data_IF_116396857102
#
_entry.id   IF_116396857102
#
_cell.length_a   1.000
_cell.length_b   1.000
_cell.length_c   1.000
_cell.angle_alpha   90.00
_cell.angle_beta   90.00
_cell.angle_gamma   90.00
#
_symmetry.space_group_name_H-M   'P 1'
#
loop_
_entity.id
_entity.type
_entity.pdbx_description
1 polymer ?
#
# COMPACT_ATOMS: atom_id res chain seq x y z
N UNK A 1 -9.55 15.07 -32.75
CA UNK A 1 -8.98 14.77 -32.27
C UNK A 1 -9.58 13.49 -31.16
N UNK A 2 -9.41 12.64 -31.38
CA UNK A 2 -10.03 11.04 -30.37
C UNK A 2 -9.09 11.64 -28.70
N UNK A 3 -9.92 11.77 -28.05
CA UNK A 3 -9.28 11.80 -26.64
C UNK A 3 -8.83 10.54 -26.07
N UNK A 4 -7.87 10.66 -25.65
CA UNK A 4 -7.09 9.22 -24.50
C UNK A 4 -8.00 8.39 -24.17
N UNK A 5 -8.18 7.10 -24.38
CA UNK A 5 -8.22 6.28 -23.38
C UNK A 5 -7.01 5.69 -22.62
N UNK A 6 -6.63 5.65 -21.23
CA UNK A 6 -5.45 5.03 -20.60
C UNK A 6 -5.84 3.92 -19.72
N UNK A 7 -5.14 2.90 -19.44
CA UNK A 7 -5.45 1.53 -18.44
C UNK A 7 -3.66 1.77 -17.94
N UNK A 8 -3.50 2.46 -16.60
CA UNK A 8 -2.76 2.08 -15.55
C UNK A 8 -2.89 1.74 -14.52
N UNK A 9 -1.92 0.38 -14.58
CA UNK A 9 -2.05 -0.69 -14.22
C UNK A 9 -0.69 -1.44 -13.28
N UNK A 10 -0.62 -2.45 -12.09
CA UNK A 10 0.30 -2.72 -11.69
C UNK A 10 0.64 -3.26 -10.36
N UNK A 11 1.96 -3.73 -10.03
CA UNK A 11 1.96 -4.67 -8.54
C UNK A 11 2.15 -3.57 -7.69
N UNK A 12 2.50 -2.09 -7.66
CA UNK A 12 2.73 -1.33 -6.85
C UNK A 12 1.67 -0.15 -6.70
N UNK A 13 1.20 -0.46 -5.73
CA UNK A 13 0.25 1.03 -5.48
C UNK A 13 0.55 2.19 -5.46
N UNK A 14 1.93 2.15 -5.19
CA UNK A 14 2.52 4.00 -5.18
C UNK A 14 2.62 4.69 -6.45
N UNK A 15 3.72 3.54 -7.18
CA UNK A 15 3.64 3.91 -8.61
C UNK A 15 2.38 4.26 -9.58
N UNK A 16 1.46 3.44 -9.28
CA UNK A 16 -0.07 3.16 -10.28
C UNK A 16 -0.55 5.02 -9.69
N UNK A 17 -0.40 5.14 -8.27
CA UNK A 17 -1.24 6.14 -8.16
C UNK A 17 -0.91 7.44 -8.23
N UNK A 18 0.93 7.67 -8.55
CA UNK A 18 1.45 8.67 -8.47
C UNK A 18 1.03 8.74 -10.38
N UNK A 19 1.15 7.85 -11.10
CA UNK A 19 1.37 8.00 -12.60
C UNK A 19 -0.27 8.32 -13.11
N UNK A 20 -1.30 7.14 -12.15
CA UNK A 20 -2.56 7.97 -12.92
C UNK A 20 -3.06 9.51 -12.16
N UNK A 21 -2.24 9.94 -10.90
CA UNK A 21 -2.63 11.42 -10.61
C UNK A 21 -1.83 12.47 -11.74
N UNK A 22 -0.44 12.29 -12.16
CA UNK A 22 0.22 12.59 -13.23
C UNK A 22 -0.37 12.82 -14.20
N UNK A 23 -1.15 11.95 -14.76
CA UNK A 23 -2.08 11.85 -15.91
C UNK A 23 -3.50 12.29 -15.83
N UNK A 24 -3.83 12.51 -14.89
CA UNK A 24 -5.30 13.09 -14.81
C UNK A 24 -4.94 14.75 -14.38
N UNK A 25 -3.55 15.22 -13.71
CA UNK A 25 -3.59 16.60 -13.76
C UNK A 25 -2.74 16.95 -15.17
N UNK A 26 -2.14 16.01 -16.37
CA UNK A 26 -2.52 16.45 -17.71
C UNK A 26 -3.59 17.02 -18.33
N UNK A 27 -4.26 15.98 -18.08
CA UNK A 27 -5.69 15.66 -19.04
C UNK A 27 -6.39 16.61 -18.55
N UNK A 28 -6.89 17.15 -17.39
CA UNK A 28 -7.43 18.50 -16.81
C UNK A 28 -6.66 19.77 -17.15
N UNK A 29 -5.47 19.88 -17.30
CA UNK A 29 -4.90 21.30 -17.76
C UNK A 29 -5.79 21.98 -18.54
N UNK A 30 -6.71 21.84 -19.35
CA UNK A 30 -7.54 22.38 -20.27
C UNK A 30 -8.99 22.54 -20.22
N UNK A 31 -9.85 22.12 -18.89
CA UNK A 31 -10.85 22.06 -18.41
C UNK A 31 -11.00 22.94 -17.83
N UNK A 32 -12.43 23.19 -18.33
CA UNK A 32 -12.70 24.45 -17.31
C UNK A 32 -13.66 23.74 -16.25
N UNK A 33 -12.72 24.23 -15.11
CA UNK A 33 -13.05 24.02 -13.60
C UNK A 33 -13.83 23.20 -13.47
N UNK A 34 -13.67 22.04 -12.45
CA UNK A 34 -14.76 20.61 -12.32
C UNK A 34 -15.65 20.12 -13.18
N UNK A 35 -15.72 20.85 -14.34
CA UNK A 35 -17.41 20.70 -15.12
C UNK A 35 -16.86 19.54 -16.06
N UNK A 36 -16.01 19.27 -16.59
CA UNK A 36 -15.09 18.17 -17.27
C UNK A 36 -14.71 17.32 -16.55
N UNK A 37 -14.42 16.97 -15.31
CA UNK A 37 -14.06 15.96 -14.69
C UNK A 37 -15.29 15.06 -13.68
N UNK A 38 -15.22 13.77 -13.65
CA UNK A 38 -15.97 12.78 -13.03
C UNK A 38 -15.33 11.47 -12.62
N UNK A 39 -15.06 11.20 -11.76
CA UNK A 39 -14.86 10.05 -10.57
C UNK A 39 -15.17 9.20 -10.19
N UNK A 40 -15.01 7.70 -10.84
CA UNK A 40 -15.53 6.74 -10.31
C UNK A 40 -14.53 5.78 -9.18
N UNK A 41 -14.91 5.89 -8.27
CA UNK A 41 -13.94 5.15 -6.76
C UNK A 41 -14.79 3.95 -6.67
N UNK A 42 -14.17 2.77 -7.06
CA UNK A 42 -14.70 1.47 -6.73
C UNK A 42 -16.26 1.05 -7.24
N UNK A 43 -16.43 1.44 -7.86
CA UNK A 43 -17.92 1.42 -8.71
C UNK A 43 -17.74 -0.06 -9.24
N UNK A 44 -19.05 -0.67 -8.68
CA UNK A 44 -19.90 -1.39 -9.69
C UNK A 44 -20.85 -1.19 -10.41
N UNK A 45 -21.27 -0.03 -11.08
CA UNK A 45 -22.58 1.02 -11.89
C UNK A 45 -21.73 1.02 -13.03
N UNK A 46 -21.85 -0.46 -13.52
CA UNK A 46 -21.27 0.19 -15.20
C UNK A 46 -22.14 1.30 -16.27
N UNK A 47 -23.38 0.83 -15.23
CA UNK A 47 -24.44 1.69 -16.17
C UNK A 47 -24.54 3.65 -16.14
N UNK A 48 -23.67 3.82 -14.60
CA UNK A 48 -23.50 5.06 -14.39
C UNK A 48 -21.90 5.40 -14.96
N UNK A 49 -21.17 4.15 -15.42
CA UNK A 49 -20.00 4.48 -16.04
C UNK A 49 -20.38 4.79 -17.33
N UNK A 50 -21.35 3.95 -18.05
CA UNK A 50 -21.47 4.08 -19.57
C UNK A 50 -22.33 5.51 -19.50
N UNK A 51 -23.02 6.13 -18.55
CA UNK A 51 -23.92 7.50 -19.17
C UNK A 51 -23.00 8.35 -19.06
N UNK A 52 -21.72 8.20 -18.02
CA UNK A 52 -20.96 9.46 -17.99
C UNK A 52 -20.00 9.78 -18.99
N UNK A 53 -19.60 8.67 -19.52
CA UNK A 53 -18.79 8.34 -21.09
C UNK A 53 -19.24 8.55 -22.21
N UNK A 54 -20.00 8.71 -22.14
CA UNK A 54 -21.34 8.79 -23.29
C UNK A 54 -22.03 10.11 -23.33
N UNK A 55 -21.98 11.18 -22.07
CA UNK A 55 -22.47 12.62 -21.97
C UNK A 55 -21.14 13.38 -22.27
N UNK A 56 -21.85 14.51 -23.73
CA UNK A 56 -21.23 15.32 -24.17
C UNK A 56 -21.00 16.11 -23.14
N UNK A 57 -19.56 16.59 -22.96
CA UNK A 57 -19.34 17.71 -22.30
C UNK A 57 -20.21 19.00 -22.65
N UNK A 58 -20.69 19.66 -21.31
CA UNK A 58 -21.02 20.66 -21.16
C UNK A 58 -20.25 21.65 -20.80
N UNK A 59 -20.37 22.85 -21.04
CA UNK A 59 -19.28 24.08 -21.36
C UNK A 59 -18.19 23.78 -21.30
N UNK A 60 -17.90 22.79 -21.56
CA UNK A 60 -15.95 22.35 -21.71
C UNK A 60 -16.04 21.94 -23.25
N UNK A 61 -14.53 22.05 -23.25
CA UNK A 61 -14.36 21.53 -25.11
C UNK A 61 -14.37 19.48 -24.83
N UNK A 62 -13.98 19.24 -23.89
CA UNK A 62 -13.86 17.70 -23.69
C UNK A 62 -13.90 17.28 -22.24
N UNK A 63 -14.20 16.00 -22.07
CA UNK A 63 -14.58 15.46 -20.68
C UNK A 63 -13.81 14.41 -20.05
N UNK A 64 -13.16 14.27 -18.71
CA UNK A 64 -12.58 13.34 -18.27
C UNK A 64 -12.99 12.32 -17.60
N UNK A 65 -13.21 11.32 -17.04
CA UNK A 65 -13.72 10.51 -16.40
C UNK A 65 -12.65 9.38 -15.94
N UNK A 66 -12.36 9.44 -14.63
CA UNK A 66 -11.43 8.29 -13.88
C UNK A 66 -12.19 7.61 -12.98
N UNK A 67 -11.65 6.04 -13.12
CA UNK A 67 -12.00 5.03 -12.79
C UNK A 67 -11.36 4.63 -12.09
N UNK A 68 -11.34 4.59 -10.61
CA UNK A 68 -10.50 3.96 -9.72
C UNK A 68 -10.67 3.16 -9.30
N UNK A 69 -9.81 2.00 -9.55
CA UNK A 69 -10.21 0.35 -8.47
C UNK A 69 -11.37 -0.52 -8.87
N UNK A 70 -12.18 -0.63 -10.38
CA UNK A 70 -12.83 -0.96 -10.42
C UNK A 70 -12.92 -2.28 -10.24
N UNK A 71 -14.44 -2.74 -9.08
CA UNK A 71 -14.11 -4.40 -8.86
C UNK A 71 -13.89 -5.51 -9.42
N UNK A 72 -14.20 -5.36 -10.64
CA UNK A 72 -13.94 -6.12 -11.84
C UNK A 72 -13.40 -6.56 -12.00
N UNK A 73 -11.86 -5.60 -12.02
CA UNK A 73 -10.26 -6.18 -11.82
C UNK A 73 -9.51 -6.36 -10.69
N UNK A 74 -10.40 -6.56 -9.56
CA UNK A 74 -10.32 -7.65 -7.95
C UNK A 74 -9.66 -8.72 -8.25
N UNK A 75 -8.56 -9.07 -8.01
CA UNK A 75 -8.12 -10.38 -7.71
C UNK A 75 -9.11 -11.08 -6.82
N UNK A 76 -9.10 -12.52 -7.65
CA UNK A 76 -9.90 -13.63 -6.94
C UNK A 76 -11.84 -13.04 -6.38
N UNK A 77 -12.55 -12.01 -7.48
CA UNK A 77 -13.46 -11.82 -7.49
C UNK A 77 -13.95 -11.22 -8.65
N UNK A 78 -13.00 -12.28 -9.34
CA UNK A 78 -13.88 -11.25 -11.06
C UNK A 78 -13.95 -12.33 -11.85
N UNK A 79 -15.15 -12.45 -12.71
CA UNK A 79 -15.18 -13.19 -13.61
C UNK A 79 -14.87 -12.67 -14.57
N UNK A 80 -14.59 -13.57 -15.88
CA UNK A 80 -14.26 -13.17 -17.30
C UNK A 80 -15.21 -12.03 -17.82
N UNK A 81 -16.78 -12.60 -17.78
CA UNK A 81 -17.49 -11.69 -18.00
C UNK A 81 -17.92 -10.69 -17.51
N UNK A 82 -17.91 -10.63 -16.20
CA UNK A 82 -17.71 -8.57 -15.60
C UNK A 82 -16.45 -7.73 -16.13
N UNK A 83 -15.40 -8.49 -16.07
CA UNK A 83 -14.04 -7.70 -16.82
C UNK A 83 -14.24 -7.62 -18.44
N UNK A 84 -14.92 -8.53 -19.59
CA UNK A 84 -15.22 -8.05 -20.89
C UNK A 84 -16.27 -7.21 -20.90
N UNK A 85 -17.73 -7.16 -19.81
CA UNK A 85 -18.45 -6.04 -19.71
C UNK A 85 -18.13 -4.78 -19.61
N UNK A 86 -17.02 -4.28 -18.53
CA UNK A 86 -15.94 -3.25 -18.34
C UNK A 86 -15.77 -2.74 -19.50
N UNK A 87 -15.17 -4.17 -20.41
CA UNK A 87 -14.37 -3.45 -21.88
C UNK A 87 -15.48 -2.85 -22.65
N UNK A 88 -16.48 -3.42 -22.82
CA UNK A 88 -17.36 -3.44 -23.82
C UNK A 88 -18.28 -1.82 -23.23
N UNK A 89 -18.59 -1.58 -22.18
CA UNK A 89 -18.60 -0.37 -21.38
C UNK A 89 -18.03 0.82 -21.91
N UNK A 90 -16.20 0.67 -21.82
CA UNK A 90 -15.19 1.32 -22.50
C UNK A 90 -16.18 2.19 -24.08
N UNK A 91 -16.30 1.32 -24.44
CA UNK A 91 -16.81 1.18 -25.93
C UNK A 91 -17.95 2.34 -26.32
N UNK A 92 -18.70 3.08 -25.20
CA UNK A 92 -19.69 3.78 -25.22
C UNK A 92 -19.32 5.24 -25.41
N UNK A 93 -17.81 5.17 -25.12
CA UNK A 93 -17.24 6.46 -24.99
C UNK A 93 -17.17 7.23 -26.62
N UNK A 94 -17.44 8.77 -26.13
CA UNK A 94 -17.68 9.69 -27.36
C UNK A 94 -15.94 9.89 -27.14
N UNK A 95 -15.98 10.85 -28.45
CA UNK A 95 -14.45 11.11 -28.87
C UNK A 95 -13.95 12.19 -28.21
N UNK A 96 -14.81 13.36 -27.62
CA UNK A 96 -14.45 14.29 -26.69
C UNK A 96 -14.47 13.98 -25.20
N UNK A 97 -14.29 12.49 -25.03
CA UNK A 97 -14.30 11.90 -23.43
C UNK A 97 -13.14 11.24 -23.21
N UNK A 98 -11.96 11.97 -22.35
CA UNK A 98 -10.97 11.03 -21.86
C UNK A 98 -11.79 9.65 -20.91
N UNK A 99 -10.81 8.88 -21.33
CA UNK A 99 -11.18 7.87 -19.97
C UNK A 99 -9.61 7.29 -19.43
N UNK A 100 -10.10 7.39 -17.72
CA UNK A 100 -8.62 7.37 -17.21
C UNK A 100 -8.76 5.78 -16.69
N UNK A 101 -8.70 4.91 -16.63
CA UNK A 101 -9.02 3.50 -15.91
C UNK A 101 -7.71 2.85 -15.15
N UNK A 102 -7.79 3.04 -13.82
CA UNK A 102 -6.74 2.94 -12.82
C UNK A 102 -7.15 1.60 -12.07
N UNK A 103 -6.18 0.51 -11.91
CA UNK A 103 -6.26 -0.59 -10.94
C UNK A 103 -4.71 -0.44 -10.27
N UNK A 104 -4.78 -0.53 -9.54
CA UNK A 104 -3.88 -0.50 -8.38
C UNK A 104 -3.29 -2.41 -7.82
N UNK A 105 -3.44 -2.75 -8.99
CA UNK A 105 -3.10 -4.15 -9.56
C UNK A 105 -2.90 -4.51 -10.63
N UNK A 106 -2.21 -5.93 -10.93
CA UNK A 106 -1.95 -6.32 -12.10
C UNK A 106 -2.87 -7.00 -12.95
N UNK A 107 -3.05 -6.20 -13.73
CA UNK A 107 -4.32 -7.08 -15.02
C UNK A 107 -3.64 -8.08 -15.35
N UNK A 108 -4.25 -9.60 -16.00
CA UNK A 108 -3.48 -10.59 -16.71
C UNK A 108 -3.27 -10.03 -18.01
N UNK A 109 -2.15 -9.99 -18.27
CA UNK A 109 -1.87 -10.27 -20.21
C UNK A 109 -3.24 -11.00 -21.15
N UNK A 110 -3.83 -11.58 -20.48
CA UNK A 110 -4.68 -12.58 -21.12
C UNK A 110 -6.00 -11.78 -21.05
N UNK A 111 -6.11 -10.90 -20.11
CA UNK A 111 -7.59 -10.13 -19.63
C UNK A 111 -8.25 -9.58 -21.12
N UNK A 112 -9.70 -9.89 -21.11
CA UNK A 112 -10.63 -9.02 -22.20
C UNK A 112 -10.33 -7.55 -22.12
N UNK A 113 -10.15 -6.79 -21.13
CA UNK A 113 -9.98 -5.51 -20.47
C UNK A 113 -8.95 -4.73 -21.69
N UNK A 114 -7.74 -5.64 -21.59
CA UNK A 114 -6.56 -5.15 -22.38
C UNK A 114 -6.89 -5.44 -23.86
N UNK A 115 -7.38 -6.36 -24.07
CA UNK A 115 -7.76 -6.21 -25.76
C UNK A 115 -8.61 -5.53 -25.99
N UNK A 116 -9.99 -5.02 -24.83
CA UNK A 116 -11.01 -4.08 -25.63
C UNK A 116 -10.03 -2.46 -25.61
N UNK A 117 -9.10 -2.11 -25.04
CA UNK A 117 -8.49 -0.86 -24.53
C UNK A 117 -7.68 -0.79 -25.71
N UNK A 118 -6.85 -1.84 -26.34
CA UNK A 118 -5.93 -1.63 -27.43
C UNK A 118 -6.98 -1.64 -28.86
N UNK A 119 -8.10 -2.13 -28.58
CA UNK A 119 -8.81 -2.54 -30.14
C UNK A 119 -9.33 -1.01 -30.06
N UNK A 120 -9.57 -0.25 -29.23
CA UNK A 120 -9.82 1.42 -29.50
C UNK A 120 -8.47 1.98 -29.51
N UNK A 121 -7.18 1.53 -29.57
CA UNK A 121 -6.41 2.64 -29.74
C UNK A 121 -5.62 3.21 -28.72
N UNK A 122 -6.28 2.87 -27.17
CA UNK A 122 -5.85 2.86 -26.21
C UNK A 122 -4.26 2.89 -26.03
N UNK A 123 -4.00 3.60 -24.42
CA UNK A 123 -2.58 3.34 -23.88
C UNK A 123 -2.97 2.56 -22.68
N UNK A 124 -1.46 1.49 -22.58
CA UNK A 124 -1.87 0.71 -21.35
C UNK A 124 -0.51 0.82 -20.65
N UNK A 125 -0.10 1.30 -19.49
CA UNK A 125 0.59 1.10 -18.35
C UNK A 125 1.02 0.46 -17.45
N UNK A 126 1.71 -0.31 -17.53
CA UNK A 126 2.10 -1.67 -16.65
C UNK A 126 3.26 -1.06 -15.71
N UNK A 127 2.86 -0.47 -14.60
CA UNK A 127 3.99 -0.22 -13.62
C UNK A 127 4.14 -1.76 -12.92
N UNK A 128 5.52 -1.88 -12.97
CA UNK A 128 6.05 -3.09 -12.04
C UNK A 128 7.31 -2.64 -10.69
N UNK A 129 6.83 -2.77 -9.66
CA UNK A 129 7.82 -2.81 -8.36
C UNK A 129 9.31 -2.74 -9.26
N UNK A 130 9.82 -2.00 -8.77
CA UNK A 130 11.54 -2.26 -9.11
C UNK A 130 12.14 -3.37 -8.02
N UNK A 131 13.17 -4.62 -8.63
CA UNK A 131 13.72 -5.16 -7.64
C UNK A 131 15.23 -5.24 -7.50
N UNK A 132 16.03 -5.81 -6.97
CA UNK A 132 17.22 -5.75 -7.09
C UNK A 132 17.66 -4.59 -7.35
N UNK A 133 18.62 -4.78 -8.75
CA UNK A 133 19.56 -3.45 -8.94
C UNK A 133 18.83 -2.30 -9.51
N UNK A 134 17.39 -2.86 -10.20
CA UNK A 134 16.42 -1.71 -10.72
C UNK A 134 16.00 -0.81 -9.49
N UNK A 135 16.12 -1.46 -8.20
CA UNK A 135 15.43 -0.74 -7.11
C UNK A 135 15.79 0.51 -6.41
N UNK A 136 17.55 -0.45 -7.24
CA UNK A 136 18.78 0.80 -6.09
C UNK A 136 18.82 1.98 -7.24
N UNK A 137 19.12 1.60 -8.53
CA UNK A 137 19.17 2.91 -9.87
C UNK A 137 17.78 3.66 -9.68
N UNK A 138 16.51 2.74 -8.84
CA UNK A 138 15.28 3.80 -8.50
C UNK A 138 15.35 4.99 -7.30
N UNK A 139 15.90 4.12 -6.68
CA UNK A 139 16.36 4.95 -5.24
C UNK A 139 17.81 5.85 -5.31
N UNK A 140 18.40 5.78 -6.22
CA UNK A 140 19.37 6.85 -6.38
C UNK A 140 19.16 8.00 -7.86
N UNK A 141 17.95 7.63 -8.60
CA UNK A 141 17.41 8.58 -9.54
C UNK A 141 16.29 9.44 -8.81
N UNK A 142 15.75 8.68 -7.62
CA UNK A 142 14.98 9.81 -6.83
C UNK A 142 15.86 10.63 -5.76
N UNK A 143 16.60 10.23 -5.21
CA UNK A 143 17.69 11.14 -4.46
C UNK A 143 18.17 12.34 -5.54
N UNK A 144 18.77 11.97 -6.83
CA UNK A 144 19.30 12.93 -7.52
C UNK A 144 17.68 13.62 -7.95
N UNK A 145 17.06 13.05 -8.36
CA UNK A 145 15.91 14.22 -9.17
C UNK A 145 15.20 15.36 -7.92
N UNK A 146 15.32 15.15 -6.57
CA UNK A 146 15.63 15.93 -5.28
C UNK A 146 16.53 16.94 -5.34
N UNK A 147 17.82 17.09 -6.19
CA UNK A 147 19.00 17.58 -5.44
C UNK A 147 19.68 16.78 -4.28
N UNK A 148 19.07 15.91 -3.89
CA UNK A 148 19.45 15.65 -2.60
C UNK A 148 21.06 14.91 -2.98
N UNK A 149 21.75 14.56 -2.23
CA UNK A 149 23.39 14.51 -1.77
C UNK A 149 23.76 14.01 -1.02
N UNK A 150 23.39 11.88 -0.60
CA UNK A 150 23.73 11.68 0.27
C UNK A 150 24.86 10.65 0.59
N UNK A 151 25.37 10.38 1.95
CA UNK A 151 26.14 9.18 1.64
C UNK A 151 25.73 7.76 1.77
N UNK A 152 26.97 6.99 1.59
CA UNK A 152 26.05 5.15 1.53
C UNK A 152 25.53 4.77 2.53
N UNK A 153 25.67 5.28 4.00
CA UNK A 153 24.55 4.86 5.08
C UNK A 153 23.74 5.11 4.67
N UNK A 154 22.93 6.59 4.51
CA UNK A 154 22.06 6.84 4.45
C UNK A 154 21.55 6.23 2.87
N UNK A 155 22.10 5.78 1.91
CA UNK A 155 21.42 5.41 0.91
C UNK A 155 21.17 3.49 1.27
N UNK A 156 21.69 2.96 1.89
CA UNK A 156 21.64 1.79 2.44
C UNK A 156 20.41 1.78 3.40
N UNK A 157 19.78 2.76 4.29
CA UNK A 157 18.93 2.69 4.80
C UNK A 157 17.86 3.08 4.20
N UNK A 158 17.90 3.83 3.15
CA UNK A 158 17.07 4.52 1.73
C UNK A 158 16.15 2.75 1.17
N UNK A 159 17.14 2.02 0.57
CA UNK A 159 17.03 1.15 -0.03
C UNK A 159 16.40 0.19 1.11
N UNK A 160 16.49 -0.08 2.19
CA UNK A 160 15.71 -1.05 3.00
C UNK A 160 14.53 -0.26 3.83
N UNK A 161 14.01 0.95 3.30
CA UNK A 161 12.60 1.07 3.48
C UNK A 161 12.43 1.11 1.98
N UNK A 162 12.69 1.08 0.88
CA UNK A 162 12.18 1.04 -0.44
C UNK A 162 12.22 -0.41 -0.64
N UNK A 163 12.57 -1.46 0.06
CA UNK A 163 12.87 -3.06 -0.25
C UNK A 163 11.29 -3.49 0.24
N UNK A 164 10.81 -2.37 1.42
CA UNK A 164 9.69 -2.82 2.03
C UNK A 164 8.17 -1.77 1.58
N UNK A 165 8.43 -0.55 1.21
CA UNK A 165 7.43 0.43 0.80
C UNK A 165 8.07 1.53 0.04
N UNK A 166 7.63 1.49 -1.57
CA UNK A 166 7.62 3.01 -2.15
C UNK A 166 7.17 3.86 -1.37
N UNK A 167 6.25 4.28 -1.11
CA UNK A 167 5.58 5.23 -0.54
C UNK A 167 6.04 5.66 0.61
N UNK A 168 6.24 4.96 2.01
CA UNK A 168 7.13 5.40 2.67
C UNK A 168 8.52 5.84 1.92
N UNK A 169 9.13 5.05 1.15
CA UNK A 169 10.36 5.41 0.82
C UNK A 169 10.74 7.63 0.55
N UNK A 170 9.40 7.78 -0.18
CA UNK A 170 8.95 8.61 -1.02
C UNK A 170 8.83 10.20 0.02
N UNK A 171 7.85 9.09 1.12
CA UNK A 171 7.74 9.89 2.60
C UNK A 171 8.94 10.00 3.45
N UNK A 172 10.02 9.38 3.56
CA UNK A 172 11.30 9.64 4.37
C UNK A 172 12.23 10.34 2.99
N UNK A 173 12.00 10.59 1.64
CA UNK A 173 13.09 11.22 1.00
C UNK A 173 11.98 12.92 1.07
N UNK A 174 11.22 13.03 1.18
CA UNK A 174 10.60 14.36 1.28
C UNK A 174 10.97 15.28 2.84
N UNK A 175 11.01 14.15 3.53
CA UNK A 175 11.53 14.60 4.74
C UNK A 175 12.56 15.35 4.97
N UNK A 176 13.59 14.34 4.39
CA UNK A 176 14.76 14.61 4.08
C UNK A 176 15.43 16.22 3.31
N UNK A 177 14.66 15.92 1.94
CA UNK A 177 14.39 17.34 1.58
C UNK A 177 14.42 18.68 1.94
N UNK A 178 13.00 18.70 2.62
CA UNK A 178 12.30 19.94 3.95
C UNK A 178 13.56 20.33 4.86
N UNK A 179 14.14 19.07 5.17
CA UNK A 179 15.20 19.03 6.31
C UNK A 179 16.06 20.44 5.59
N UNK A 180 16.50 19.75 4.63
CA UNK A 180 17.87 20.45 4.00
C UNK A 180 17.38 21.32 3.10
N UNK A 181 16.31 22.04 3.38
CA UNK A 181 16.10 23.02 2.12
C UNK A 181 16.61 24.39 2.86
N UNK A 182 17.56 25.07 2.28
CA UNK A 182 18.32 26.30 2.90
C UNK A 182 19.58 25.74 3.63
N UNK A 183 19.54 24.47 3.77
CA UNK A 183 20.71 24.08 4.44
C UNK A 183 22.02 23.66 3.50
N UNK A 184 22.05 23.80 2.14
CA UNK A 184 22.97 23.27 1.39
C UNK A 184 22.97 21.92 1.41
N UNK A 185 24.39 21.01 2.10
CA UNK A 185 24.06 19.46 2.13
C UNK A 185 23.91 19.19 3.44
N UNK A 186 23.09 18.00 3.33
CA UNK A 186 22.87 17.50 4.74
C UNK A 186 23.85 16.53 5.12
N UNK A 187 23.94 16.72 6.59
CA UNK A 187 25.11 15.67 6.92
C UNK A 187 24.37 14.11 7.20
N UNK A 188 24.98 12.93 7.02
CA UNK A 188 24.49 11.68 7.02
C UNK A 188 24.07 11.21 8.53
N UNK A 189 24.85 12.01 9.34
CA UNK A 189 24.02 11.94 10.54
C UNK A 189 22.42 12.34 10.95
N UNK A 190 22.34 13.36 10.38
CA UNK A 190 20.70 14.54 10.50
C UNK A 190 19.96 13.26 9.49
N UNK A 191 20.35 13.09 8.52
CA UNK A 191 19.63 12.28 7.59
C UNK A 191 19.31 11.02 8.08
N UNK A 192 20.16 10.71 8.58
CA UNK A 192 19.39 8.88 9.97
C UNK A 192 19.01 9.07 10.92
N UNK A 193 18.95 10.01 11.30
CA UNK A 193 17.85 10.82 12.30
C UNK A 193 16.50 11.26 12.11
N UNK A 194 16.58 11.33 11.01
CA UNK A 194 15.01 11.42 9.63
C UNK A 194 14.64 10.48 9.72
N UNK A 195 15.41 9.27 8.85
CA UNK A 195 14.78 7.88 8.41
C UNK A 195 14.92 6.89 9.76
N UNK A 196 13.82 6.45 10.28
CA UNK A 196 13.89 5.28 10.97
C UNK A 196 14.56 4.09 10.58
N UNK A 197 15.12 3.48 11.13
CA UNK A 197 15.72 2.26 10.39
C UNK A 197 14.33 1.17 10.40
N UNK A 198 15.08 0.36 9.13
CA UNK A 198 13.94 -0.47 9.31
C UNK A 198 13.96 -1.82 10.69
N UNK A 199 12.74 -2.57 10.72
CA UNK A 199 12.67 -2.92 11.92
C UNK A 199 13.34 -4.61 11.70
N UNK A 200 14.04 -4.73 12.65
CA UNK A 200 14.84 -5.99 12.41
C UNK A 200 13.90 -6.86 11.88
N UNK A 201 15.03 -7.72 11.23
CA UNK A 201 13.99 -9.62 10.71
C UNK A 201 13.90 -10.06 11.88
N UNK A 202 14.31 -10.09 13.46
CA UNK A 202 13.83 -10.75 14.09
C UNK A 202 12.77 -10.30 14.44
N UNK A 203 12.27 -9.47 14.48
CA UNK A 203 11.24 -8.56 15.49
C UNK A 203 9.56 -8.99 14.37
N UNK A 204 10.26 -8.87 12.79
CA UNK A 204 9.23 -9.88 12.00
C UNK A 204 9.18 -11.40 12.42
N UNK A 205 10.05 -12.22 12.71
CA UNK A 205 10.17 -13.08 13.43
C UNK A 205 9.48 -13.55 14.52
N UNK A 206 9.77 -12.01 15.51
CA UNK A 206 8.92 -12.77 16.80
C UNK A 206 6.80 -12.50 15.81
N UNK A 207 6.78 -11.71 15.40
CA UNK A 207 5.31 -11.20 14.73
C UNK A 207 5.17 -12.26 14.37
N UNK A 208 5.49 -12.87 13.37
CA UNK A 208 4.79 -13.87 12.59
C UNK A 208 4.77 -15.41 13.56
N UNK A 209 5.71 -15.27 14.47
CA UNK A 209 5.54 -16.58 15.34
C UNK A 209 4.91 -16.55 16.12
N UNK A 210 4.20 -15.36 16.55
CA UNK A 210 2.81 -15.49 17.42
C UNK A 210 2.11 -15.83 16.77
N UNK A 211 1.74 -15.92 15.42
CA UNK A 211 0.64 -16.31 14.92
C UNK A 211 0.83 -18.12 13.82
N UNK A 212 1.97 -17.97 13.87
CA UNK A 212 2.26 -19.48 13.18
C UNK A 212 2.87 -20.38 14.15
N UNK A 213 3.26 -20.57 15.05
CA UNK A 213 4.20 -20.77 16.24
C UNK A 213 4.08 -20.56 17.34
N UNK A 214 2.90 -19.93 17.89
CA UNK A 214 2.82 -19.74 19.47
C UNK A 214 3.50 -19.96 20.31
N UNK A 215 3.88 -21.92 20.02
CA UNK A 215 5.06 -22.03 21.11
C UNK A 215 6.22 -21.59 21.42
N UNK A 216 6.27 -20.91 20.72
CA UNK A 216 7.70 -20.34 19.97
C UNK A 216 8.05 -18.91 20.44
N UNK A 217 7.07 -18.36 21.03
CA UNK A 217 6.86 -16.78 20.98
C UNK A 217 7.79 -16.31 22.37
N UNK A 218 7.86 -17.18 23.23
CA UNK A 218 9.13 -16.80 24.57
C UNK A 218 10.21 -16.79 23.70
N UNK A 219 10.57 -17.82 23.28
CA UNK A 219 11.85 -18.08 22.75
C UNK A 219 12.45 -16.85 21.89
N UNK A 220 11.54 -16.71 20.78
CA UNK A 220 12.07 -15.27 19.79
C UNK A 220 11.94 -14.24 20.88
N UNK A 221 10.98 -13.98 21.36
CA UNK A 221 11.27 -12.85 22.64
C UNK A 221 12.32 -12.32 23.15
N UNK A 222 13.22 -13.52 23.60
CA UNK A 222 14.19 -13.68 24.47
C UNK A 222 15.48 -13.28 23.58
N UNK A 223 15.49 -14.13 22.14
CA UNK A 223 16.39 -13.20 21.50
C UNK A 223 16.17 -11.79 21.40
N UNK A 224 15.34 -11.45 21.50
CA UNK A 224 15.37 -9.84 22.11
C UNK A 224 15.87 -8.94 23.05
N UNK A 225 15.66 -9.89 23.69
CA UNK A 225 16.05 -9.46 25.19
C UNK A 225 17.02 -8.74 25.53
N UNK A 226 17.15 -7.30 26.10
CA UNK A 226 18.60 -6.53 26.16
C UNK A 226 18.96 -5.92 24.75
N UNK A 227 18.56 -6.66 23.83
CA UNK A 227 18.69 -5.23 22.81
C UNK A 227 18.54 -3.82 22.67
N UNK A 228 19.60 -2.95 22.81
CA UNK A 228 19.33 -1.54 22.94
C UNK A 228 17.87 -0.77 22.08
N UNK A 229 18.75 -1.16 20.23
CA UNK A 229 17.53 -0.79 19.48
C UNK A 229 16.00 -1.29 19.12
N UNK A 230 16.03 -1.77 20.25
CA UNK A 230 14.60 -3.20 20.20
C UNK A 230 14.22 -3.32 22.21
N UNK A 231 13.78 -1.71 22.71
CA UNK A 231 13.00 -1.44 23.45
C UNK A 231 11.96 -2.03 23.28
N UNK A 232 11.16 -2.42 24.67
CA UNK A 232 9.99 -2.92 24.83
C UNK A 232 8.67 -2.16 23.93
N UNK A 233 8.73 -0.84 24.30
CA UNK A 233 7.90 0.07 23.18
C UNK A 233 8.15 -0.32 21.87
N UNK A 234 9.29 -0.32 21.41
CA UNK A 234 9.60 -0.89 19.96
C UNK A 234 8.74 -2.23 19.34
N UNK A 235 8.97 -2.76 19.88
CA UNK A 235 8.49 -4.50 19.95
C UNK A 235 6.57 -4.23 19.81
N UNK A 236 6.57 -3.48 21.05
CA UNK A 236 4.91 -2.84 21.48
C UNK A 236 4.15 -2.93 19.77
N UNK A 237 4.61 -1.58 19.53
CA UNK A 237 4.14 -0.71 18.44
C UNK A 237 4.50 -1.65 16.92
N UNK A 238 5.45 -2.44 17.10
CA UNK A 238 6.04 -3.58 15.77
C UNK A 238 4.21 -4.46 15.72
N UNK A 239 4.02 -5.13 16.89
CA UNK A 239 3.14 -5.84 17.21
C UNK A 239 1.89 -5.21 16.96
N UNK A 240 1.02 -4.02 17.71
CA UNK A 240 0.37 -3.12 17.72
C UNK A 240 -0.01 -2.87 15.88
N UNK A 241 1.35 -2.81 14.63
CA UNK A 241 1.24 -2.51 13.54
C UNK A 241 0.71 -4.37 12.67
N UNK A 242 0.86 -4.96 13.04
CA UNK A 242 0.52 -5.94 12.40
C UNK A 242 -0.48 -6.27 13.22
N UNK A 243 -1.47 -6.06 14.29
CA UNK A 243 -2.84 -6.45 14.61
C UNK A 243 -3.77 -5.33 13.67
N UNK A 244 -3.49 -4.37 13.62
CA UNK A 244 -4.15 -3.57 12.62
C UNK A 244 -4.30 -3.52 11.27
N UNK A 245 -3.15 -4.26 10.70
CA UNK A 245 -2.89 -4.43 9.43
C UNK A 245 -3.46 -5.70 9.49
N UNK A 246 -3.76 -6.56 10.26
CA UNK A 246 -4.90 -7.75 10.22
C UNK A 246 -6.53 -7.56 10.09
N UNK A 247 -6.69 -6.10 11.09
CA UNK A 247 -8.29 -5.90 11.67
C UNK A 247 -8.05 -5.00 10.09
N UNK A 248 -7.60 -4.75 9.67
CA UNK A 248 -7.65 -3.42 8.53
C UNK A 248 -8.43 -4.80 7.20
N UNK A 249 -7.18 -5.78 6.82
CA UNK A 249 -7.41 -6.79 5.82
C UNK A 249 -8.91 -7.27 6.13
N UNK A 250 -9.46 -7.61 7.56
CA UNK A 250 -10.55 -8.23 7.97
C UNK A 250 -11.70 -7.19 7.24
N UNK A 251 -11.55 -6.15 7.26
CA UNK A 251 -12.83 -5.05 7.02
C UNK A 251 -12.90 -4.91 5.25
N UNK A 252 -13.99 -5.09 5.05
CA UNK A 252 -14.21 -5.18 3.28
C UNK A 252 -13.61 -4.14 2.87
N UNK A 253 -13.49 -2.80 3.37
CA UNK A 253 -13.69 -1.59 2.39
C UNK A 253 -12.07 -1.48 2.27
N UNK A 254 -11.36 -2.26 3.16
CA UNK A 254 -9.61 -2.44 2.95
C UNK A 254 -9.06 -3.54 2.41
N UNK A 255 -9.44 -4.58 1.88
CA UNK A 255 -9.35 -5.62 1.10
C UNK A 255 -9.21 -5.02 -0.43
N UNK A 256 -9.22 -3.73 -0.50
CA UNK A 256 -8.87 -2.65 -1.89
C UNK A 256 -7.65 -2.54 -1.97
N UNK A 257 -6.54 -2.82 -0.80
CA UNK A 257 -5.19 -2.76 -1.26
C UNK A 257 -4.29 -3.75 -2.31
N UNK A 258 -4.14 -4.00 -2.92
CA UNK A 258 -3.45 -4.87 -3.93
C UNK A 258 -2.11 -5.63 -3.36
N UNK A 259 -2.18 -6.52 -2.13
CA UNK A 259 -1.37 -7.04 -1.91
C UNK A 259 -0.91 -8.30 -2.72
N UNK A 260 0.40 -8.28 -2.49
CA UNK A 260 1.15 -9.51 -3.16
C UNK A 260 0.43 -10.74 -2.49
N UNK A 261 -0.17 -12.26 -4.19
CA UNK A 261 -0.66 -12.99 -3.36
C UNK A 261 -0.20 -13.98 -1.95
N UNK A 262 1.19 -13.78 -1.69
CA UNK A 262 1.53 -14.70 -1.24
C UNK A 262 1.76 -13.43 0.62
N UNK A 263 1.54 -12.50 0.64
CA UNK A 263 0.89 -11.65 1.69
C UNK A 263 -0.31 -11.66 1.95
N UNK A 264 -1.22 -11.49 1.33
CA UNK A 264 -2.86 -11.82 1.04
C UNK A 264 -2.92 -12.74 1.49
N UNK A 265 -2.29 -14.15 1.24
CA UNK A 265 -2.84 -15.37 1.90
C UNK A 265 -2.61 -15.60 3.36
N UNK A 266 -0.98 -15.11 3.60
CA UNK A 266 -0.42 -14.80 5.02
C UNK A 266 -1.47 -13.87 5.92
N UNK A 267 -1.77 -13.29 5.48
CA UNK A 267 -2.78 -12.49 6.75
C UNK A 267 -4.51 -13.28 6.95
N UNK A 268 -4.22 -13.54 5.72
CA UNK A 268 -5.52 -14.42 5.19
C UNK A 268 -5.97 -15.92 6.37
N UNK A 269 -4.51 -15.97 6.68
CA UNK A 269 -4.18 -17.43 7.41
C UNK A 269 -4.03 -17.14 8.95
N UNK A 270 -3.54 -15.90 8.91
CA UNK A 270 -3.24 -14.92 10.81
C UNK A 270 -5.02 -14.43 11.18
N UNK A 271 -5.53 -14.07 10.14
CA UNK A 271 -6.93 -13.62 10.61
C UNK A 271 -7.73 -14.92 11.09
N UNK A 272 -7.56 -15.79 10.05
CA UNK A 272 -8.74 -17.06 10.50
C UNK A 272 -8.60 -17.82 11.76
N UNK A 273 -6.79 -17.72 11.73
CA UNK A 273 -6.54 -18.06 13.08
C UNK A 273 -6.93 -17.18 14.60
N UNK A 274 -6.61 -15.92 14.25
CA UNK A 274 -7.10 -15.08 15.19
C UNK A 274 -8.00 -14.52 15.63
N UNK A 275 -9.13 -14.40 14.49
CA UNK A 275 -9.87 -13.70 14.85
C UNK A 275 -10.19 -12.18 15.05
N UNK A 276 -10.95 -11.43 13.93
CA UNK A 276 -11.03 -9.75 14.04
C UNK A 276 -11.93 -9.47 15.61
N UNK A 277 -12.35 -10.21 16.61
CA UNK A 277 -12.88 -9.69 18.00
C UNK A 277 -11.19 -9.92 18.92
N UNK A 278 -10.81 -10.74 18.88
CA UNK A 278 -9.49 -11.20 19.62
C UNK A 278 -8.32 -10.13 19.34
N UNK A 279 -7.99 -9.59 17.92
CA UNK A 279 -7.65 -8.51 17.39
C UNK A 279 -7.99 -7.38 18.00
N UNK A 280 -9.26 -7.05 17.94
CA UNK A 280 -9.54 -5.62 18.70
C UNK A 280 -8.97 -5.72 19.63
N UNK A 281 -9.73 -6.24 20.87
CA UNK A 281 -8.95 -6.60 22.07
C UNK A 281 -7.86 -6.62 22.67
N UNK A 282 -6.85 -7.76 21.58
CA UNK A 282 -5.01 -7.46 21.93
C UNK A 282 -4.78 -5.91 21.71
N UNK A 283 -5.48 -5.20 20.55
CA UNK A 283 -5.00 -3.89 19.90
C UNK A 283 -5.29 -2.42 21.25
N UNK A 284 -6.35 -2.86 22.14
CA UNK A 284 -6.17 -2.40 22.99
C UNK A 284 -5.49 -2.60 23.89
N UNK A 285 -4.86 -3.51 24.69
CA UNK A 285 -4.04 -4.91 25.49
C UNK A 285 -2.40 -3.96 25.18
N UNK A 286 -2.28 -3.97 23.93
CA UNK A 286 -0.89 -3.33 23.40
C UNK A 286 -0.90 -1.98 23.75
N UNK A 287 -2.31 -1.20 23.62
CA UNK A 287 -1.97 0.12 23.74
C UNK A 287 -2.09 0.69 25.62
N UNK A 288 -2.58 0.13 25.77
CA UNK A 288 -2.55 0.23 27.43
C UNK A 288 -1.10 -0.33 27.95
N UNK A 289 -0.37 -1.64 27.66
CA UNK A 289 1.24 -1.67 27.82
C UNK A 289 1.86 -0.69 27.42
N UNK A 290 1.72 -0.20 26.14
CA UNK A 290 2.67 1.12 26.28
C UNK A 290 2.77 2.11 26.73
N UNK A 291 0.87 2.70 27.24
CA UNK A 291 1.01 3.77 28.17
C UNK A 291 1.70 3.42 29.24
N UNK A 292 1.07 2.23 30.18
CA UNK A 292 1.69 1.86 31.28
C UNK A 292 3.28 1.72 31.53
N UNK A 293 3.68 1.70 30.13
CA UNK A 293 5.52 1.31 29.91
C UNK A 293 6.05 2.35 30.46
N UNK A 294 5.11 3.51 29.26
CA UNK A 294 5.57 4.98 29.48
C UNK A 294 5.66 6.12 30.57
N UNK A 295 4.41 5.37 31.70
CA UNK A 295 3.90 6.25 32.57
C UNK A 295 4.91 5.80 34.03
N UNK A 296 6.16 4.65 33.79
CA UNK A 296 6.43 3.53 34.60
C UNK A 296 5.35 3.27 35.44
N UNK A 297 4.26 2.41 35.38
CA UNK A 297 3.31 1.78 36.27
C UNK A 297 3.69 0.31 35.65
N UNK A 298 4.77 -0.13 34.78
CA UNK A 298 4.92 -1.31 34.79
C UNK A 298 6.04 -1.49 33.92
N UNK A 299 6.91 -2.29 34.58
CA UNK A 299 7.92 -2.55 33.27
C UNK A 299 7.57 -3.34 32.01
N UNK A 300 8.36 -2.53 31.22
CA UNK A 300 8.15 -2.94 30.14
C UNK A 300 8.30 -4.14 28.85
N UNK A 301 9.14 -4.90 29.77
CA UNK A 301 9.62 -6.04 29.39
C UNK A 301 8.90 -7.19 30.14
N UNK A 302 8.89 -7.14 31.11
CA UNK A 302 7.90 -7.77 31.90
C UNK A 302 6.37 -7.77 31.92
N UNK A 303 5.52 -6.73 31.14
CA UNK A 303 4.56 -6.36 30.59
C UNK A 303 4.50 -7.51 29.52
N UNK A 304 5.21 -7.03 28.27
CA UNK A 304 5.44 -7.45 26.61
C UNK A 304 5.79 -8.72 27.25
N UNK A 305 6.17 -9.51 27.90
CA UNK A 305 6.56 -11.35 28.31
C UNK A 305 5.06 -11.72 28.20
N UNK A 306 4.14 -11.04 29.33
CA UNK A 306 3.03 -11.56 29.67
C UNK A 306 2.07 -11.85 29.04
N UNK A 307 2.24 -10.53 28.36
CA UNK A 307 1.04 -10.31 27.09
C UNK A 307 1.12 -10.82 26.20
N UNK A 308 2.30 -11.25 25.32
CA UNK A 308 2.53 -11.83 24.36
C UNK A 308 2.33 -13.44 25.11
N UNK A 309 3.00 -13.89 26.11
CA UNK A 309 2.46 -15.18 26.72
C UNK A 309 1.03 -15.34 26.86
N UNK A 310 -0.38 -14.44 26.82
CA UNK A 310 -1.52 -14.62 26.88
C UNK A 310 -1.93 -14.52 25.29
N UNK A 311 -1.23 -14.32 24.72
CA UNK A 311 -1.49 -14.01 23.18
C UNK A 311 -1.64 -14.98 22.69
N UNK A 312 -0.45 -15.79 22.86
CA UNK A 312 0.21 -17.32 22.15
C UNK A 312 -0.55 -18.39 22.91
N UNK A 313 -1.24 -18.05 24.13
CA UNK A 313 -2.23 -19.36 24.85
C UNK A 313 -3.17 -19.27 24.25
N UNK A 314 -4.42 -18.19 24.28
CA UNK A 314 -5.21 -18.22 23.15
C UNK A 314 -5.45 -18.16 22.11
N UNK A 315 -4.26 -18.68 21.00
CA UNK A 315 -4.11 -19.15 20.34
C UNK A 315 -3.63 -20.67 20.12
N UNK A 316 -3.23 -21.23 20.81
CA UNK A 316 -2.95 -22.78 21.10
C UNK A 316 -4.41 -23.38 21.79
N UNK A 317 -5.88 -22.40 21.93
CA UNK A 317 -6.55 -23.54 22.55
C UNK A 317 -7.93 -23.80 21.55
N UNK A 318 -7.23 -23.24 20.36
CA UNK A 318 -8.31 -23.51 19.49
C UNK A 318 -6.95 -25.06 18.58
N UNK A 319 -7.57 -26.10 18.11
CA UNK A 319 -7.21 -26.81 17.52
C UNK A 319 -7.85 -26.53 15.98
N UNK A 320 -8.05 -26.96 15.06
CA UNK A 320 -8.90 -26.95 13.68
C UNK A 320 -9.56 -27.25 14.09
N UNK A 321 -11.27 -26.99 14.11
CA UNK A 321 -11.78 -28.15 13.63
C UNK A 321 -12.48 -27.80 12.13
#
# INVERSE_FOLDING_TARGET
MVEPLVLVHGDDPYLVTTAALQLRGQLTTDLVADLGLEEFRSSRDLDAIARSIATPPFLAIRRLVVIWDPPQLAAGQRTAKEVELLGTTLNSRLETTAVLVVSRGTVPASSPLLHSVRAQGGEIRLLKRPRGRELRRYVDDEVRARGLQLGQPVMARLLDVAGQDLGRLHQELEKVEIFGAGKGRIKDSDALLLIPPAPPTELYRLTDSLFEAPGRVGERLSELAGRPDLPPPVVVGALARVVRDLISFANEKDRRRSLPPWKEEKLRAHLKRAGEPRLRRWLVQLADLDWSTRTGAVDGQEGLELLLARMATELRGRSPS
#
